data_IF_720010291854
#
_entry.id   IF_720010291854
#
_cell.length_a   1.000
_cell.length_b   1.000
_cell.length_c   1.000
_cell.angle_alpha   90.00
_cell.angle_beta   90.00
_cell.angle_gamma   90.00
#
_symmetry.space_group_name_H-M   'P 1'
#
loop_
_entity.id
_entity.type
_entity.pdbx_description
1 polymer ?
#
# COMPACT_ATOMS: atom_id res chain seq x y z
N UNK A 1 -12.27 14.02 -44.79
CA UNK A 1 -10.96 14.29 -44.68
C UNK A 1 -10.44 12.55 -43.87
N UNK A 2 -9.91 11.93 -44.39
CA UNK A 2 -10.02 10.55 -44.27
C UNK A 2 -8.52 10.15 -43.26
N UNK A 3 -8.81 9.31 -42.42
CA UNK A 3 -7.33 8.80 -41.31
C UNK A 3 -7.06 7.66 -41.95
N UNK A 4 -6.56 7.71 -43.16
CA UNK A 4 -5.89 6.56 -43.37
C UNK A 4 -4.85 6.87 -44.45
N UNK A 5 -3.51 7.31 -43.88
CA UNK A 5 -2.18 6.97 -45.23
C UNK A 5 -1.09 7.30 -44.49
N UNK A 6 -0.11 6.39 -43.52
CA UNK A 6 1.14 6.35 -43.53
C UNK A 6 1.51 5.04 -43.20
N UNK A 7 1.83 3.84 -43.75
CA UNK A 7 2.40 3.07 -44.15
C UNK A 7 3.02 2.64 -45.33
N UNK A 8 4.52 2.49 -45.36
CA UNK A 8 5.45 1.64 -45.52
C UNK A 8 6.75 2.51 -46.36
N UNK A 9 7.05 1.63 -45.85
CA UNK A 9 9.48 1.68 -46.39
C UNK A 9 9.84 2.39 -45.13
N UNK A 10 11.19 0.90 -45.00
CA UNK A 10 11.47 -0.13 -46.21
C UNK A 10 12.10 -0.85 -45.43
N UNK A 11 12.60 -2.15 -45.90
CA UNK A 11 12.94 -3.49 -46.00
C UNK A 11 14.66 -3.09 -46.37
N UNK A 12 15.64 -3.41 -45.41
CA UNK A 12 17.34 -3.58 -46.13
C UNK A 12 17.53 -4.83 -45.22
N UNK A 13 17.65 -5.85 -46.33
CA UNK A 13 18.63 -7.23 -45.96
C UNK A 13 19.89 -6.83 -46.14
N UNK A 14 20.86 -7.14 -45.04
CA UNK A 14 21.68 -7.48 -45.33
C UNK A 14 22.60 -8.51 -44.56
N UNK A 15 22.90 -9.62 -45.60
CA UNK A 15 23.35 -10.87 -45.76
C UNK A 15 25.35 -10.96 -44.90
N UNK A 16 25.23 -11.28 -43.80
CA UNK A 16 27.10 -11.45 -43.94
C UNK A 16 27.80 -12.81 -42.85
N UNK A 17 27.69 -13.99 -43.07
CA UNK A 17 28.99 -14.53 -42.51
C UNK A 17 29.12 -15.34 -41.12
N UNK A 18 28.30 -16.47 -41.12
CA UNK A 18 28.80 -17.92 -40.45
C UNK A 18 30.22 -17.50 -40.15
N UNK A 19 30.61 -17.75 -38.56
CA UNK A 19 31.81 -18.12 -37.91
C UNK A 19 31.15 -19.36 -36.67
N UNK A 20 31.47 -20.65 -36.89
CA UNK A 20 31.33 -21.46 -35.72
C UNK A 20 32.64 -21.13 -34.68
N UNK A 21 32.31 -20.64 -33.33
CA UNK A 21 33.52 -20.45 -32.77
C UNK A 21 32.31 -21.52 -31.67
N UNK A 22 33.69 -21.90 -30.80
CA UNK A 22 33.32 -23.16 -29.33
C UNK A 22 32.91 -23.11 -28.28
N UNK A 23 32.30 -24.02 -27.59
CA UNK A 23 31.40 -24.17 -26.63
C UNK A 23 32.40 -23.57 -25.49
N UNK A 24 31.59 -22.46 -24.85
CA UNK A 24 32.26 -22.09 -23.21
C UNK A 24 31.06 -22.31 -22.32
N UNK A 25 30.69 -23.54 -21.73
CA UNK A 25 29.37 -23.77 -20.77
C UNK A 25 29.33 -22.50 -19.53
N UNK A 26 29.16 -21.23 -20.26
CA UNK A 26 28.51 -20.84 -19.13
C UNK A 26 27.46 -21.26 -18.37
N UNK A 27 27.75 -21.19 -16.80
CA UNK A 27 26.85 -21.70 -15.86
C UNK A 27 25.79 -20.63 -15.89
N UNK A 28 24.43 -21.21 -16.10
CA UNK A 28 23.09 -20.47 -15.58
C UNK A 28 23.04 -19.97 -14.44
N UNK A 29 23.72 -18.75 -14.03
CA UNK A 29 23.22 -18.28 -12.07
C UNK A 29 21.83 -18.08 -12.62
N UNK A 30 21.33 -19.00 -11.94
CA UNK A 30 19.50 -18.72 -11.64
C UNK A 30 19.86 -17.67 -10.18
N UNK A 31 19.98 -16.42 -10.91
CA UNK A 31 19.68 -15.36 -9.64
C UNK A 31 18.33 -15.10 -9.55
N UNK A 32 18.25 -16.24 -8.49
CA UNK A 32 16.48 -16.06 -8.17
C UNK A 32 16.75 -14.68 -7.50
N UNK A 33 15.88 -13.64 -8.15
CA UNK A 33 15.04 -12.34 -7.88
C UNK A 33 14.70 -12.72 -6.75
N UNK A 34 14.39 -12.50 -5.12
CA UNK A 34 14.07 -12.77 -4.05
C UNK A 34 12.85 -12.22 -4.16
N UNK A 35 11.69 -12.33 -4.31
CA UNK A 35 10.68 -12.31 -4.32
C UNK A 35 10.23 -10.97 -2.99
N UNK A 36 10.21 -9.87 -3.25
CA UNK A 36 10.01 -8.71 -2.28
C UNK A 36 8.78 -9.83 -0.96
N UNK A 37 8.97 -9.80 -0.09
CA UNK A 37 8.10 -9.70 0.96
C UNK A 37 6.98 -9.07 0.55
N UNK A 38 5.40 -9.89 0.54
CA UNK A 38 4.40 -9.16 1.20
C UNK A 38 4.22 -8.03 1.90
N UNK A 39 3.21 -6.94 1.27
CA UNK A 39 3.56 -5.74 2.22
C UNK A 39 1.82 -5.12 2.11
N UNK A 40 1.60 -4.36 3.47
CA UNK A 40 0.72 -3.59 3.12
C UNK A 40 0.90 -2.02 2.10
N UNK A 41 -0.36 -2.37 1.36
CA UNK A 41 -0.18 -1.66 0.47
C UNK A 41 -0.96 0.23 0.54
N UNK A 42 -0.64 1.54 0.66
CA UNK A 42 -2.02 2.36 0.83
C UNK A 42 -1.70 3.53 -0.64
N UNK A 43 -2.63 3.56 -0.78
CA UNK A 43 -2.98 4.89 -2.20
C UNK A 43 -4.03 5.80 -0.71
N UNK A 44 -3.63 7.19 -1.28
CA UNK A 44 -4.09 8.36 -1.07
C UNK A 44 -5.23 8.63 -2.20
N UNK A 45 -6.49 8.87 -1.88
CA UNK A 45 -7.69 9.15 -2.53
C UNK A 45 -7.82 10.68 -3.00
N UNK A 46 -7.40 11.18 -1.75
CA UNK A 46 -8.08 12.54 -1.80
C UNK A 46 -7.56 13.22 -0.27
N UNK A 47 -7.13 14.46 -0.24
CA UNK A 47 -6.67 15.71 0.83
C UNK A 47 -7.71 16.83 0.88
N UNK A 48 -8.58 16.91 1.48
CA UNK A 48 -9.32 17.85 1.56
C UNK A 48 -9.32 18.35 2.57
N UNK A 49 -9.55 20.25 2.88
CA UNK A 49 -9.11 21.16 3.64
C UNK A 49 -10.28 21.16 4.78
N UNK A 50 -10.95 21.42 5.95
CA UNK A 50 -11.83 21.28 6.59
C UNK A 50 -12.29 22.82 6.86
N UNK A 51 -11.27 23.58 6.41
CA UNK A 51 -12.01 25.46 6.46
C UNK A 51 -11.85 25.50 8.37
N UNK A 52 -13.09 26.82 8.52
CA UNK A 52 -13.11 27.31 9.66
C UNK A 52 -13.92 26.24 10.57
N UNK A 53 -13.87 26.02 12.14
CA UNK A 53 -13.00 26.50 12.68
C UNK A 53 -11.55 25.73 12.59
N UNK A 54 -11.37 24.76 11.93
CA UNK A 54 -9.80 24.04 11.60
C UNK A 54 -9.10 24.15 10.57
N UNK A 55 -8.79 25.94 10.59
CA UNK A 55 -7.56 25.88 9.34
C UNK A 55 -6.60 25.28 9.40
N UNK A 56 -5.89 25.23 8.69
CA UNK A 56 -4.47 24.16 8.53
C UNK A 56 -4.77 22.85 8.60
N UNK A 57 -6.31 22.33 8.77
CA UNK A 57 -6.12 21.38 8.99
C UNK A 57 -6.92 20.36 7.31
N UNK A 58 -6.71 19.52 7.40
CA UNK A 58 -7.45 18.29 6.63
C UNK A 58 -7.86 17.04 6.57
N UNK A 59 -8.62 16.55 6.05
CA UNK A 59 -9.01 15.14 5.99
C UNK A 59 -8.52 14.37 4.83
N UNK A 60 -7.52 13.64 5.22
CA UNK A 60 -7.20 12.71 4.21
C UNK A 60 -7.46 11.14 3.93
N UNK A 61 -8.05 10.70 2.57
CA UNK A 61 -9.00 9.39 2.87
C UNK A 61 -7.58 8.82 2.08
N UNK A 62 -7.24 7.51 2.50
CA UNK A 62 -7.15 6.40 2.14
C UNK A 62 -7.11 5.33 2.03
N UNK A 63 -6.98 4.73 1.03
CA UNK A 63 -7.66 3.11 0.08
C UNK A 63 -6.15 2.06 1.03
N UNK A 64 -6.36 1.22 1.92
CA UNK A 64 -5.10 0.75 2.38
C UNK A 64 -5.41 -1.31 2.03
N UNK A 65 -4.88 -1.76 1.19
CA UNK A 65 -4.65 -3.44 1.33
C UNK A 65 -3.84 -3.90 1.70
N UNK A 66 -4.41 -5.12 2.30
CA UNK A 66 -3.57 -6.04 3.14
C UNK A 66 -3.79 -7.51 2.28
N UNK A 67 -2.43 -7.88 1.64
CA UNK A 67 -2.45 -9.17 1.22
C UNK A 67 -2.49 -10.07 2.29
N UNK A 68 -2.83 -11.68 2.08
CA UNK A 68 -2.98 -12.38 3.07
C UNK A 68 -2.53 -12.58 3.72
N UNK A 69 -2.42 -12.90 5.49
CA UNK A 69 -1.68 -12.61 6.58
C UNK A 69 -0.27 -11.78 6.57
N UNK A 70 -0.85 -10.44 6.15
CA UNK A 70 0.30 -9.49 6.12
C UNK A 70 -0.52 -8.84 7.46
N UNK A 71 0.85 -8.21 8.25
CA UNK A 71 -0.03 -6.81 9.49
C UNK A 71 1.08 -5.84 8.76
N UNK A 72 0.51 -4.81 9.44
CA UNK A 72 1.48 -3.39 9.48
C UNK A 72 2.12 -3.52 11.07
N UNK A 73 3.66 -2.69 10.82
CA UNK A 73 4.17 -2.80 12.30
C UNK A 73 3.26 -1.60 12.72
N UNK A 74 3.42 -1.44 14.38
CA UNK A 74 2.42 -0.70 15.23
C UNK A 74 2.94 0.56 15.21
N UNK A 75 2.19 1.63 15.06
CA UNK A 75 2.05 3.15 14.77
C UNK A 75 1.67 4.12 15.19
N UNK A 76 1.49 4.76 15.37
CA UNK A 76 0.35 6.67 15.38
C UNK A 76 -0.08 7.28 14.31
N UNK A 77 -0.95 7.86 13.87
CA UNK A 77 -1.68 8.73 13.30
C UNK A 77 -1.41 10.31 13.51
N UNK A 78 -1.28 11.07 12.99
CA UNK A 78 -1.10 12.34 13.57
C UNK A 78 -2.62 13.29 13.72
N UNK A 79 -3.61 12.57 13.69
CA UNK A 79 -4.71 12.94 14.23
C UNK A 79 -6.03 12.29 14.60
N UNK A 80 -7.24 12.18 14.63
CA UNK A 80 -8.29 11.29 14.69
C UNK A 80 -8.50 10.15 13.92
N UNK A 81 -8.00 9.14 13.46
CA UNK A 81 -8.53 8.38 12.34
C UNK A 81 -9.68 7.52 12.36
N UNK A 82 -10.35 7.52 11.32
CA UNK A 82 -11.62 6.93 11.11
C UNK A 82 -11.80 5.73 9.87
N UNK A 83 -12.08 4.29 10.08
CA UNK A 83 -12.01 3.27 9.50
C UNK A 83 -12.79 2.36 9.06
N UNK A 84 -13.19 2.40 7.98
CA UNK A 84 -14.23 1.10 7.62
C UNK A 84 -13.72 0.02 6.59
N UNK A 85 -14.12 -1.45 7.48
CA UNK A 85 -13.78 -2.37 5.98
C UNK A 85 -14.86 -2.47 4.97
N UNK A 86 -13.86 -2.25 3.43
CA UNK A 86 -14.80 -2.14 2.51
C UNK A 86 -14.74 -3.46 2.31
N UNK A 87 -13.61 -4.49 1.90
CA UNK A 87 -13.48 -5.89 2.20
C UNK A 87 -12.23 -6.59 2.46
N UNK A 88 -12.78 -8.04 3.12
CA UNK A 88 -12.44 -9.53 3.97
C UNK A 88 -12.57 -8.64 5.10
N UNK A 89 -11.47 -8.85 5.90
CA UNK A 89 -11.82 -9.36 7.83
C UNK A 89 -9.95 -8.32 7.96
N UNK A 90 -10.35 -7.54 9.26
CA UNK A 90 -8.94 -7.00 9.53
C UNK A 90 -9.37 -7.61 11.33
N UNK A 91 -8.24 -7.65 11.61
CA UNK A 91 -7.55 -7.89 12.71
C UNK A 91 -7.17 -6.36 13.30
N UNK A 92 -7.70 -6.33 14.44
CA UNK A 92 -7.63 -4.40 14.67
C UNK A 92 -7.90 -4.25 16.05
N UNK A 93 -6.73 -3.82 16.82
CA UNK A 93 -6.28 -3.34 18.25
C UNK A 93 -5.70 -1.54 18.26
N UNK A 94 -6.11 -1.11 19.00
CA UNK A 94 -5.46 0.44 19.97
C UNK A 94 -4.68 0.11 20.89
N UNK A 95 -3.61 0.18 21.52
CA UNK A 95 -2.76 0.49 22.80
C UNK A 95 -2.83 -0.60 23.62
N UNK A 96 -2.55 -1.82 22.76
CA UNK A 96 -2.17 -2.53 23.34
C UNK A 96 -3.47 -3.54 23.94
N UNK A 97 -4.77 -3.10 23.50
CA UNK A 97 -5.93 -4.04 24.02
C UNK A 97 -6.27 -5.11 23.29
N UNK A 98 -6.81 -6.09 23.07
CA UNK A 98 -6.96 -6.97 22.64
C UNK A 98 -7.33 -7.04 21.60
N UNK A 99 -6.99 -7.74 20.64
CA UNK A 99 -7.47 -7.65 19.18
C UNK A 99 -8.77 -7.93 18.86
N UNK A 100 -9.48 -6.87 18.29
CA UNK A 100 -10.90 -7.39 17.50
C UNK A 100 -11.31 -7.79 16.08
N UNK A 101 -11.49 -8.51 15.70
CA UNK A 101 -12.28 -8.87 14.24
C UNK A 101 -13.15 -8.24 13.75
N UNK A 102 -12.57 -7.28 12.54
CA UNK A 102 -13.98 -6.68 11.91
C UNK A 102 -13.87 -7.45 10.31
N UNK A 103 -15.44 -7.56 10.31
CA UNK A 103 -15.46 -7.68 8.99
C UNK A 103 -16.29 -6.73 7.66
N UNK A 104 -16.28 -7.08 6.39
CA UNK A 104 -16.47 -5.92 5.42
C UNK A 104 -17.63 -5.37 5.99
N UNK A 105 -18.12 -3.80 5.84
CA UNK A 105 -19.25 -2.92 6.50
C UNK A 105 -18.68 -2.17 7.80
N UNK A 106 -17.78 -3.04 8.87
CA UNK A 106 -17.44 -2.91 10.03
C UNK A 106 -16.90 -1.24 10.12
N UNK A 107 -17.16 -0.49 11.05
CA UNK A 107 -15.89 0.47 11.17
C UNK A 107 -15.25 0.45 12.43
N UNK A 108 -14.18 1.40 12.40
CA UNK A 108 -13.52 1.21 13.90
C UNK A 108 -12.89 3.00 14.08
N UNK A 109 -12.53 3.49 15.13
CA UNK A 109 -12.12 5.13 15.52
C UNK A 109 -10.96 4.26 16.35
N UNK A 110 -10.07 5.23 15.86
CA UNK A 110 -8.39 5.81 17.04
C UNK A 110 -8.83 7.29 17.29
N UNK A 111 -8.77 7.41 18.59
CA UNK A 111 -8.34 8.78 19.13
C UNK A 111 -7.10 9.42 18.81
N UNK A 112 -6.98 10.70 18.99
CA UNK A 112 -6.09 11.34 18.80
C UNK A 112 -4.94 10.68 19.95
N UNK A 113 -3.71 10.53 19.62
CA UNK A 113 -2.64 9.78 20.37
C UNK A 113 -2.96 8.47 20.57
N UNK A 114 -3.81 7.52 20.30
CA UNK A 114 -4.13 6.09 19.95
C UNK A 114 -2.80 5.35 19.21
N UNK A 115 -2.40 4.36 19.79
CA UNK A 115 -1.09 3.40 19.35
C UNK A 115 -2.17 2.67 18.50
N UNK A 116 -2.03 2.81 17.11
CA UNK A 116 -2.44 1.22 16.17
C UNK A 116 -2.05 0.21 16.84
N UNK A 117 -1.99 -0.74 17.60
CA UNK A 117 -1.24 -1.83 17.98
C UNK A 117 -0.75 -3.31 17.07
N UNK A 118 -2.35 -3.40 16.46
CA UNK A 118 -2.81 -4.54 15.54
C UNK A 118 -3.95 -4.02 14.27
N UNK A 119 -2.99 -3.71 13.24
CA UNK A 119 -3.53 -3.79 11.47
C UNK A 119 -3.07 -4.76 10.94
N UNK A 120 -4.11 -5.97 11.13
CA UNK A 120 -3.46 -7.38 10.11
C UNK A 120 -4.60 -8.05 9.57
N UNK A 121 -4.91 -8.19 8.40
CA UNK A 121 -5.29 -9.38 7.48
C UNK A 121 -5.74 -10.35 8.42
N UNK A 122 -6.83 -10.64 8.66
CA UNK A 122 -7.49 -11.48 9.47
C UNK A 122 -7.68 -13.38 8.40
N UNK A 123 -7.10 -13.02 7.22
CA UNK A 123 -7.03 -14.38 6.37
C UNK A 123 -5.69 -14.23 5.65
N UNK A 124 -5.50 -15.58 5.99
CA UNK A 124 -3.99 -16.22 4.90
C UNK A 124 -4.26 -16.67 3.98
N UNK A 125 -5.44 -16.52 3.17
CA UNK A 125 -5.51 -16.84 2.10
C UNK A 125 -6.43 -15.53 0.85
N UNK A 126 -6.97 -14.87 1.21
CA UNK A 126 -8.12 -13.99 0.76
C UNK A 126 -7.52 -12.70 1.17
N UNK A 127 -7.15 -11.63 0.50
CA UNK A 127 -6.64 -9.99 0.59
C UNK A 127 -7.77 -9.43 1.60
N UNK A 128 -7.53 -7.89 2.34
CA UNK A 128 -8.19 -7.48 2.79
C UNK A 128 -8.27 -6.29 2.78
N UNK A 129 -9.52 -5.12 2.57
CA UNK A 129 -9.12 -3.61 2.35
C UNK A 129 -9.98 -2.86 3.41
N UNK A 130 -9.88 -2.17 3.60
CA UNK A 130 -10.03 -0.66 4.50
C UNK A 130 -10.05 0.83 3.93
N UNK A 131 -10.82 1.49 4.22
CA UNK A 131 -11.49 2.79 3.86
C UNK A 131 -10.70 3.28 5.42
N UNK A 132 -9.86 4.76 5.07
CA UNK A 132 -9.77 5.30 6.73
C UNK A 132 -9.70 6.77 5.86
N UNK A 133 -9.69 7.57 7.40
CA UNK A 133 -9.85 9.01 6.66
C UNK A 133 -9.01 9.28 8.00
N UNK A 134 -7.96 9.94 7.69
CA UNK A 134 -7.19 10.49 8.57
C UNK A 134 -7.45 12.25 9.20
N UNK A 135 -7.25 12.65 9.77
CA UNK A 135 -7.13 14.21 10.34
C UNK A 135 -5.88 14.83 10.57
N UNK A 136 -5.61 15.69 9.89
CA UNK A 136 -4.40 15.97 10.23
C UNK A 136 -3.82 17.49 9.91
N UNK A 137 -2.63 18.06 9.75
CA UNK A 137 -2.01 19.31 8.99
C UNK A 137 -1.56 19.28 7.85
N UNK A 138 -2.03 19.68 7.10
CA UNK A 138 -1.77 19.99 5.76
C UNK A 138 -0.11 19.62 6.18
N UNK A 139 -0.13 19.04 4.80
CA UNK A 139 1.86 18.72 5.25
C UNK A 139 2.45 17.70 5.87
N UNK A 140 1.86 17.15 6.75
CA UNK A 140 2.12 16.73 7.55
C UNK A 140 2.45 14.63 7.23
N UNK A 141 3.28 14.16 8.14
CA UNK A 141 3.23 12.50 7.48
C UNK A 141 2.11 12.08 8.48
N UNK A 142 1.55 11.16 7.54
CA UNK A 142 0.12 10.61 8.23
C UNK A 142 0.59 9.52 8.87
N UNK A 143 1.72 8.80 8.85
CA UNK A 143 1.66 7.65 9.84
C UNK A 143 3.29 7.78 10.34
N UNK A 144 3.67 7.47 11.67
CA UNK A 144 4.62 7.25 12.16
C UNK A 144 5.17 6.27 12.94
N UNK A 145 5.95 5.97 12.71
CA UNK A 145 5.98 4.44 14.08
C UNK A 145 6.23 4.54 15.83
N UNK A 146 5.52 3.93 15.99
CA UNK A 146 5.00 3.55 17.38
C UNK A 146 6.43 4.11 18.18
N UNK A 147 6.17 5.20 19.02
CA UNK A 147 7.46 5.09 20.05
C UNK A 147 6.99 3.72 21.03
N UNK A 148 8.05 2.94 21.41
CA UNK A 148 8.12 2.29 22.73
C UNK A 148 7.81 3.14 24.01
N UNK A 149 6.81 2.98 24.79
CA UNK A 149 6.86 3.57 26.48
C UNK A 149 7.81 3.06 26.85
N UNK A 150 8.62 3.65 27.44
CA UNK A 150 9.48 3.37 28.28
C UNK A 150 11.22 2.55 27.64
N UNK A 151 11.38 3.44 26.53
CA UNK A 151 13.27 3.15 26.10
C UNK A 151 14.37 4.05 26.75
#
# INVERSE_FOLDING_TARGET
MDRREVLQAGLAALAGAVTVGERSAAATGSSGLAQAKPATQSRVLGAHPLGAPFEGWQGNILEVTYPPGVMSAAHQHPGPTFGYVVRGRIRWAINGEPAKTLEAGQSFFEPLGSVHSTSANASDTEPATIAVVILGKAGEALSKPATRPGA
#
